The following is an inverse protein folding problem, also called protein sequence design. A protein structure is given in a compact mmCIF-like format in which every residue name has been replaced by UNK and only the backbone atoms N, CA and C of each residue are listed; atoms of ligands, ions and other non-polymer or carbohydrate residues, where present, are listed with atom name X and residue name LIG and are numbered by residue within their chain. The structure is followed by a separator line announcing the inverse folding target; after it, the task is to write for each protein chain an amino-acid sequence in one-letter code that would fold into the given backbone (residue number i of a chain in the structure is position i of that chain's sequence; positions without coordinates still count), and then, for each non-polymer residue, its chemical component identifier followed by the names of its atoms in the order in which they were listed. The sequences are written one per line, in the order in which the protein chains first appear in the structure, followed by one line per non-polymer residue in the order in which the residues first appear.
data_IF_648593487039
#
_entry.id   IF_648593487039
#
_cell.length_a   1.000
_cell.length_b   1.000
_cell.length_c   1.000
_cell.angle_alpha   90.00
_cell.angle_beta   90.00
_cell.angle_gamma   90.00
#
_symmetry.space_group_name_H-M   'P 1'
#
loop_
_entity.id
_entity.type
_entity.pdbx_description
1 polymer ?
#
# COMPACT_ATOMS: atom_id res chain seq x y z
N UNK A 1 -40.30 -48.03 -9.14
CA UNK A 1 -39.67 -47.38 -9.25
C UNK A 1 -39.23 -46.18 -8.59
N UNK A 2 -38.22 -46.17 -7.64
CA UNK A 2 -37.70 -44.97 -7.23
C UNK A 2 -36.98 -44.27 -8.01
N UNK A 3 -37.64 -42.65 -7.97
CA UNK A 3 -37.24 -41.83 -8.82
C UNK A 3 -36.13 -41.19 -7.95
N UNK A 4 -35.53 -39.91 -8.38
CA UNK A 4 -34.39 -39.03 -7.78
C UNK A 4 -35.05 -38.27 -6.93
N UNK A 5 -34.80 -38.25 -5.47
CA UNK A 5 -34.78 -37.77 -4.31
C UNK A 5 -34.39 -36.15 -5.12
N UNK A 6 -34.99 -35.07 -4.00
CA UNK A 6 -34.93 -33.76 -4.98
C UNK A 6 -33.46 -33.09 -4.42
N UNK A 7 -33.10 -33.35 -3.64
CA UNK A 7 -31.18 -33.47 -2.73
C UNK A 7 -30.36 -34.23 -4.10
N UNK A 8 -30.73 -34.81 -5.17
CA UNK A 8 -30.10 -35.88 -5.84
C UNK A 8 -30.06 -34.85 -6.93
N UNK A 9 -31.49 -34.27 -7.39
CA UNK A 9 -31.51 -33.57 -8.27
C UNK A 9 -31.04 -32.32 -8.39
N UNK A 10 -30.77 -31.70 -7.14
CA UNK A 10 -29.92 -30.50 -7.00
C UNK A 10 -28.70 -30.87 -7.14
N UNK A 11 -28.16 -31.70 -6.54
CA UNK A 11 -26.79 -31.71 -6.77
C UNK A 11 -25.61 -32.19 -8.23
N UNK A 12 -27.15 -33.12 -9.11
CA UNK A 12 -27.31 -32.95 -10.31
C UNK A 12 -27.36 -31.58 -11.29
N UNK A 13 -27.76 -30.84 -10.72
CA UNK A 13 -27.70 -29.29 -11.59
C UNK A 13 -26.49 -28.73 -10.84
N UNK A 14 -25.86 -28.98 -9.58
CA UNK A 14 -24.68 -28.15 -9.47
C UNK A 14 -23.60 -29.06 -10.19
N UNK A 15 -23.56 -30.15 -10.92
CA UNK A 15 -22.88 -30.91 -11.80
C UNK A 15 -21.94 -31.90 -10.95
N UNK A 16 -22.09 -31.98 -9.45
CA UNK A 16 -21.97 -33.40 -8.40
C UNK A 16 -22.54 -34.61 -8.50
N UNK A 17 -23.29 -35.12 -9.66
CA UNK A 17 -23.84 -36.12 -9.84
C UNK A 17 -23.11 -37.51 -9.94
N UNK A 18 -23.83 -38.83 -10.01
CA UNK A 18 -23.31 -39.85 -9.63
C UNK A 18 -23.26 -40.50 -11.46
N UNK A 19 -22.45 -41.18 -12.12
CA UNK A 19 -23.32 -42.27 -13.00
C UNK A 19 -24.14 -43.14 -13.12
N UNK A 20 -24.34 -43.41 -12.19
CA UNK A 20 -25.62 -44.19 -11.64
C UNK A 20 -26.85 -43.23 -11.72
N UNK A 21 -26.98 -41.70 -11.07
CA UNK A 21 -27.97 -40.69 -11.33
C UNK A 21 -28.05 -40.44 -12.91
N UNK A 22 -27.24 -40.43 -13.88
CA UNK A 22 -27.01 -39.67 -15.07
C UNK A 22 -27.71 -40.86 -16.00
N UNK A 23 -27.36 -42.25 -16.00
CA UNK A 23 -28.63 -43.48 -16.42
C UNK A 23 -29.75 -43.42 -15.75
N UNK A 24 -30.10 -43.03 -15.13
CA UNK A 24 -31.66 -43.16 -14.59
C UNK A 24 -31.73 -41.94 -15.50
N UNK A 25 -31.75 -40.34 -14.87
CA UNK A 25 -31.97 -39.57 -15.80
C UNK A 25 -32.51 -39.95 -17.32
N UNK A 26 -31.25 -40.40 -17.88
CA UNK A 26 -31.81 -40.80 -19.47
C UNK A 26 -32.80 -42.10 -19.44
N UNK A 27 -32.90 -42.67 -18.24
CA UNK A 27 -34.02 -43.94 -18.37
C UNK A 27 -35.44 -43.53 -17.98
N UNK A 28 -35.69 -42.17 -17.23
CA UNK A 28 -36.85 -42.56 -16.94
C UNK A 28 -37.55 -40.98 -17.03
N UNK A 29 -38.18 -40.96 -18.06
CA UNK A 29 -39.37 -39.17 -18.46
C UNK A 29 -39.46 -38.62 -17.52
N UNK A 30 -39.93 -38.88 -15.85
CA UNK A 30 -40.06 -38.09 -15.25
C UNK A 30 -39.24 -37.52 -14.24
N UNK A 31 -37.97 -38.51 -14.00
CA UNK A 31 -36.78 -37.11 -13.66
C UNK A 31 -36.17 -36.37 -15.18
N UNK A 32 -36.39 -36.74 -16.34
CA UNK A 32 -35.80 -36.09 -17.36
C UNK A 32 -36.40 -34.60 -17.39
N UNK A 33 -37.33 -35.09 -17.21
CA UNK A 33 -38.80 -33.70 -17.23
C UNK A 33 -38.88 -32.79 -16.04
N UNK A 34 -38.37 -33.21 -14.83
CA UNK A 34 -38.10 -32.11 -13.82
C UNK A 34 -36.44 -31.66 -13.82
N UNK A 35 -35.64 -32.03 -14.13
CA UNK A 35 -34.61 -31.75 -14.18
C UNK A 35 -33.80 -30.62 -15.83
N UNK A 36 -34.55 -31.17 -16.87
CA UNK A 36 -34.99 -30.02 -17.89
C UNK A 36 -35.68 -29.01 -17.50
N UNK A 37 -36.73 -28.94 -16.60
CA UNK A 37 -37.41 -27.77 -16.03
C UNK A 37 -36.84 -27.04 -15.48
N UNK A 38 -35.97 -27.10 -14.37
CA UNK A 38 -34.85 -26.48 -13.74
C UNK A 38 -33.75 -26.16 -14.38
N UNK A 39 -33.17 -26.45 -14.96
CA UNK A 39 -32.05 -26.43 -16.29
C UNK A 39 -33.02 -25.19 -16.98
N UNK A 40 -33.93 -24.82 -17.60
CA UNK A 40 -34.78 -24.08 -18.37
C UNK A 40 -34.89 -22.74 -17.85
N UNK A 41 -35.73 -23.16 -15.92
CA UNK A 41 -35.27 -21.58 -15.54
C UNK A 41 -34.03 -20.94 -15.15
N UNK A 42 -33.16 -21.89 -14.86
CA UNK A 42 -31.48 -21.66 -14.83
C UNK A 42 -31.33 -20.56 -16.50
N UNK A 43 -31.40 -21.34 -17.30
CA UNK A 43 -30.99 -20.62 -18.89
C UNK A 43 -31.86 -19.24 -18.65
N UNK A 44 -33.21 -19.13 -18.20
CA UNK A 44 -33.70 -18.38 -18.74
C UNK A 44 -33.01 -17.10 -17.72
N UNK A 45 -32.98 -17.37 -16.56
CA UNK A 45 -32.67 -16.24 -15.00
C UNK A 45 -30.96 -15.85 -16.14
N UNK A 46 -30.06 -16.62 -16.62
CA UNK A 46 -29.02 -16.30 -16.61
C UNK A 46 -29.14 -15.39 -18.09
N UNK A 47 -30.13 -15.83 -18.88
CA UNK A 47 -30.21 -14.44 -20.23
C UNK A 47 -30.68 -13.52 -19.63
N UNK A 48 -31.64 -13.20 -18.85
CA UNK A 48 -31.89 -12.05 -18.20
C UNK A 48 -30.61 -11.45 -17.01
N UNK A 49 -30.14 -12.19 -16.84
CA UNK A 49 -28.67 -11.53 -16.16
C UNK A 49 -27.52 -10.99 -16.73
N UNK A 50 -27.28 -11.79 -17.68
CA UNK A 50 -26.52 -11.51 -19.14
C UNK A 50 -27.16 -9.87 -19.98
N UNK A 51 -28.35 -9.61 -20.02
CA UNK A 51 -29.03 -8.38 -20.45
C UNK A 51 -29.13 -7.61 -19.71
N UNK A 52 -29.00 -7.69 -17.99
CA UNK A 52 -28.40 -6.40 -17.49
C UNK A 52 -27.19 -6.19 -17.11
N UNK A 53 -26.04 -7.45 -17.13
CA UNK A 53 -25.04 -7.54 -17.20
C UNK A 53 -24.19 -6.35 -18.31
N UNK A 54 -23.82 -5.13 -17.69
CA UNK A 54 -22.82 -4.70 -18.70
C UNK A 54 -21.62 -5.80 -18.52
N UNK A 55 -20.87 -5.41 -20.33
CA UNK A 55 -20.08 -6.15 -20.85
C UNK A 55 -18.55 -5.91 -19.82
N UNK A 56 -18.36 -6.87 -19.35
CA UNK A 56 -17.18 -6.49 -18.74
C UNK A 56 -16.00 -6.50 -19.45
N UNK A 57 -15.39 -5.28 -19.61
CA UNK A 57 -14.08 -5.27 -20.49
C UNK A 57 -13.52 -6.63 -20.64
N UNK A 58 -13.54 -6.91 -21.71
CA UNK A 58 -12.62 -8.18 -22.06
C UNK A 58 -11.12 -7.86 -21.47
N UNK A 59 -10.70 -8.17 -20.33
CA UNK A 59 -9.33 -8.68 -19.65
C UNK A 59 -8.81 -8.91 -21.44
N UNK A 60 -8.09 -7.68 -21.88
CA UNK A 60 -7.11 -7.92 -23.24
C UNK A 60 -6.06 -8.88 -22.17
N UNK A 61 -6.09 -10.38 -22.77
CA UNK A 61 -5.01 -11.01 -21.96
C UNK A 61 -3.73 -10.94 -22.51
N UNK A 62 -3.28 -9.95 -21.25
CA UNK A 62 -2.08 -9.57 -21.37
C UNK A 62 -1.32 -10.64 -21.82
N UNK A 63 -0.88 -11.16 -23.23
CA UNK A 63 0.22 -11.64 -24.01
C UNK A 63 1.38 -11.26 -22.54
N UNK A 64 1.63 -12.50 -21.98
CA UNK A 64 3.04 -11.88 -21.67
C UNK A 64 4.00 -12.08 -23.30
N UNK A 65 4.76 -10.96 -23.69
CA UNK A 65 5.30 -10.82 -24.59
C UNK A 65 5.96 -11.53 -24.48
N UNK A 66 7.06 -12.75 -25.02
CA UNK A 66 7.93 -13.10 -24.50
C UNK A 66 9.36 -12.91 -24.44
N UNK A 67 9.60 -12.39 -23.37
CA UNK A 67 10.93 -11.30 -22.99
C UNK A 67 12.04 -12.07 -23.41
N UNK A 68 13.01 -11.98 -23.95
CA UNK A 68 14.38 -12.74 -23.78
C UNK A 68 15.02 -13.01 -22.82
N UNK A 69 15.00 -14.13 -22.31
CA UNK A 69 15.66 -14.48 -21.11
C UNK A 69 16.37 -13.61 -20.00
N UNK A 70 17.30 -13.29 -21.29
CA UNK A 70 18.40 -11.97 -20.74
C UNK A 70 17.66 -10.83 -20.01
N UNK A 71 16.53 -10.19 -20.81
CA UNK A 71 15.64 -9.82 -20.10
C UNK A 71 15.60 -9.06 -18.30
N UNK A 72 14.94 -10.04 -17.91
CA UNK A 72 14.82 -10.44 -16.35
C UNK A 72 16.63 -10.52 -15.70
N UNK A 73 17.19 -11.53 -16.50
CA UNK A 73 19.07 -10.74 -15.65
C UNK A 73 19.31 -9.37 -16.01
N UNK A 74 18.70 -8.75 -16.91
CA UNK A 74 19.20 -7.37 -17.22
C UNK A 74 18.49 -6.40 -16.17
N UNK A 75 17.44 -6.60 -15.55
CA UNK A 75 16.72 -6.33 -14.97
C UNK A 75 16.85 -6.33 -13.17
N UNK A 76 17.22 -7.65 -13.30
CA UNK A 76 17.77 -8.28 -11.57
C UNK A 76 19.07 -7.38 -11.65
N UNK A 77 20.07 -7.07 -12.25
CA UNK A 77 21.84 -6.70 -12.54
C UNK A 77 21.11 -5.26 -12.08
N UNK A 78 20.38 -4.69 -12.66
CA UNK A 78 19.95 -3.08 -12.76
C UNK A 78 19.58 -2.47 -11.28
N UNK A 79 18.08 -3.53 -10.82
CA UNK A 79 17.62 -3.54 -9.83
C UNK A 79 19.26 -3.42 -8.51
N UNK A 80 19.97 -4.56 -8.70
CA UNK A 80 21.16 -4.81 -8.13
C UNK A 80 21.69 -3.55 -7.77
N UNK A 81 22.13 -3.28 -9.09
CA UNK A 81 23.25 -1.80 -9.59
C UNK A 81 22.32 -0.52 -8.86
N UNK A 82 21.24 -0.10 -8.59
CA UNK A 82 20.38 0.84 -7.48
C UNK A 82 20.23 0.88 -6.38
N UNK A 83 20.54 -0.47 -5.71
CA UNK A 83 20.43 -0.54 -4.39
C UNK A 83 21.76 0.76 -3.76
N UNK A 84 23.00 -0.26 -4.01
CA UNK A 84 24.13 0.43 -3.68
C UNK A 84 23.90 1.93 -3.77
N UNK A 85 23.86 3.09 -5.16
CA UNK A 85 23.62 4.19 -5.70
C UNK A 85 22.87 4.33 -4.40
N UNK A 86 21.56 4.42 -4.68
CA UNK A 86 20.54 4.32 -3.74
C UNK A 86 20.58 4.54 -2.16
N UNK A 87 21.34 3.79 -1.27
CA UNK A 87 21.59 3.91 0.14
C UNK A 87 23.29 5.35 0.13
N UNK A 88 24.04 4.85 -0.75
CA UNK A 88 24.91 6.59 -0.52
C UNK A 88 24.61 7.58 -1.16
N UNK A 89 23.38 7.69 -1.60
CA UNK A 89 22.71 8.94 -1.63
C UNK A 89 22.05 9.03 -0.51
N UNK A 90 21.17 8.33 0.03
CA UNK A 90 20.66 8.22 1.39
C UNK A 90 21.65 8.68 2.30
N UNK A 91 22.63 7.84 2.22
CA UNK A 91 23.30 8.11 3.38
C UNK A 91 24.29 9.56 3.73
N UNK A 92 24.67 10.30 2.36
CA UNK A 92 25.12 11.26 2.02
C UNK A 92 23.89 12.72 2.60
N UNK A 93 22.59 12.25 2.56
CA UNK A 93 21.59 13.09 2.74
C UNK A 93 21.37 13.57 4.16
N UNK A 94 21.71 12.22 5.46
CA UNK A 94 21.75 11.61 6.17
C UNK A 94 22.57 12.68 7.29
N UNK A 95 24.27 12.77 6.32
CA UNK A 95 24.87 13.33 6.99
C UNK A 95 25.20 14.90 6.73
N UNK A 96 24.54 15.10 5.80
CA UNK A 96 23.97 16.89 5.77
C UNK A 96 23.32 17.47 6.50
N UNK A 97 21.68 16.33 6.83
CA UNK A 97 21.20 16.77 7.92
C UNK A 97 22.18 16.44 9.35
N UNK A 98 22.78 15.68 9.60
CA UNK A 98 23.18 15.67 10.71
C UNK A 98 24.41 16.88 10.99
N UNK A 99 25.09 17.21 10.04
CA UNK A 99 25.70 18.48 10.14
C UNK A 99 24.73 20.14 9.94
N UNK A 100 24.08 20.28 9.14
CA UNK A 100 22.87 21.25 9.57
C UNK A 100 22.41 20.84 11.26
N UNK A 101 22.23 19.97 11.60
CA UNK A 101 21.83 19.58 13.24
C UNK A 101 22.98 20.36 14.10
N UNK A 102 23.94 19.75 13.90
CA UNK A 102 25.16 19.57 15.05
C UNK A 102 25.88 21.86 15.11
N UNK A 103 25.08 22.26 13.59
CA UNK A 103 25.37 23.30 13.35
C UNK A 103 24.49 24.76 14.32
N UNK A 104 22.99 24.06 14.67
CA UNK A 104 21.87 24.58 14.88
C UNK A 104 22.33 24.29 16.23
N UNK A 105 22.74 23.73 16.72
CA UNK A 105 23.51 23.10 18.60
C UNK A 105 24.26 23.98 19.16
N UNK A 106 25.51 24.00 18.29
CA UNK A 106 26.68 25.35 18.41
C UNK A 106 26.00 26.60 18.49
N UNK A 107 25.18 27.29 17.96
CA UNK A 107 24.50 28.30 17.72
C UNK A 107 23.89 28.56 19.13
N UNK A 108 23.25 27.27 19.44
CA UNK A 108 22.21 27.35 20.63
C UNK A 108 22.96 27.19 22.06
N UNK A 109 24.18 26.39 21.89
CA UNK A 109 25.54 26.68 23.03
C UNK A 109 26.42 27.70 23.09
N UNK A 110 26.52 27.97 22.13
CA UNK A 110 27.33 29.97 21.89
C UNK A 110 25.57 31.17 22.90
N UNK A 111 24.80 30.81 22.41
CA UNK A 111 23.80 31.74 23.42
C UNK A 111 23.65 31.37 24.82
N UNK A 112 23.16 30.16 24.90
CA UNK A 112 23.24 29.34 26.80
C UNK A 112 24.56 29.97 27.22
N UNK A 113 25.83 29.64 26.57
CA UNK A 113 26.74 29.96 27.62
C UNK A 113 27.50 31.45 27.54
N UNK A 114 26.60 32.18 27.10
CA UNK A 114 26.77 33.66 27.25
C UNK A 114 26.33 33.86 28.52
N UNK A 115 27.55 34.18 29.50
CA UNK A 115 26.53 34.84 30.74
C UNK A 115 25.49 36.00 31.17
N UNK A 116 25.31 36.83 30.13
CA UNK A 116 23.94 37.19 30.11
C UNK A 116 23.46 37.39 28.69
N UNK A 117 22.29 36.73 28.52
CA UNK A 117 21.10 36.93 27.74
C UNK A 117 21.04 38.81 27.04
N UNK A 118 21.01 38.45 25.83
CA UNK A 118 21.29 40.06 24.98
C UNK A 118 20.36 40.66 25.17
N UNK A 119 19.15 40.46 25.90
CA UNK A 119 17.76 40.90 26.97
C UNK A 119 17.91 41.81 27.74
N UNK A 120 18.99 41.21 28.15
CA UNK A 120 19.90 41.94 29.89
C UNK A 120 21.50 43.24 29.59
N UNK A 121 21.80 43.21 28.22
CA UNK A 121 22.91 44.15 27.59
C UNK A 121 22.68 45.68 28.36
N UNK A 122 21.10 45.81 28.42
CA UNK A 122 21.21 47.52 27.86
C UNK A 122 21.09 47.46 30.01
N UNK A 123 20.69 46.33 30.95
CA UNK A 123 21.05 46.67 32.13
C UNK A 123 22.75 46.62 32.91
N UNK A 124 23.33 46.19 32.28
CA UNK A 124 24.71 46.25 32.41
C UNK A 124 25.25 47.25 31.79
N UNK A 125 25.48 48.02 30.75
CA UNK A 125 25.36 49.01 30.71
C UNK A 125 24.80 50.14 31.65
N UNK A 126 23.50 50.47 32.02
CA UNK A 126 23.37 51.38 32.83
C UNK A 126 24.01 51.44 34.49
N UNK A 127 24.46 50.00 34.47
CA UNK A 127 24.92 49.37 36.05
C UNK A 127 26.52 49.60 35.44
N UNK A 128 27.48 49.68 34.72
CA UNK A 128 28.56 50.28 34.09
C UNK A 128 29.01 51.88 34.66
N UNK A 129 28.05 52.32 34.29
CA UNK A 129 27.65 53.56 33.89
C UNK A 129 27.72 53.99 35.46
N UNK A 130 27.40 53.64 36.37
CA UNK A 130 26.50 54.40 37.84
C UNK A 130 27.95 53.97 38.48
N UNK A 131 28.42 52.90 38.09
CA UNK A 131 30.17 52.38 38.83
C UNK A 131 30.98 53.80 38.21
N UNK A 132 31.01 54.22 37.58
CA UNK A 132 32.17 55.38 37.14
C UNK A 132 32.09 56.67 37.10
N UNK A 133 30.80 56.62 37.52
CA UNK A 133 30.17 57.90 38.11
C UNK A 133 30.35 58.28 39.76
N UNK A 134 30.56 57.09 40.52
CA UNK A 134 30.86 56.93 42.01
C UNK A 134 32.27 57.06 42.40
N UNK A 135 33.08 56.71 41.03
CA UNK A 135 34.75 56.52 41.49
C UNK A 135 34.83 58.16 41.71
N UNK A 136 34.12 58.29 40.65
CA UNK A 136 34.94 60.34 40.39
C UNK A 136 34.67 61.08 41.32
N UNK A 137 34.02 60.97 42.37
CA UNK A 137 33.36 61.16 43.36
C UNK A 137 34.37 61.00 44.95
N UNK A 138 34.70 60.01 44.55
CA UNK A 138 35.82 59.43 45.99
C UNK A 138 37.72 60.13 46.32
N UNK A 139 38.12 60.98 45.00
CA UNK A 139 39.02 61.06 44.91
C UNK A 139 39.37 63.09 44.61
N UNK A 140 38.69 63.79 45.29
CA UNK A 140 39.39 64.99 46.07
C UNK A 140 39.23 65.43 47.34
#
# INVERSE_FOLDING_TARGET
MTHLSAEQIAQWIAGEHTAEAELHVAACDRCQSEVAGLVDVLAQFRCSARSVAAPLPALRAWRPAVWPRWAAVAAAVALLALVPVYRDRRERQRAELEREDSQLLQQVDAEISRAVPGSMDPLVKMVSWNSEANQNEGQK
#
